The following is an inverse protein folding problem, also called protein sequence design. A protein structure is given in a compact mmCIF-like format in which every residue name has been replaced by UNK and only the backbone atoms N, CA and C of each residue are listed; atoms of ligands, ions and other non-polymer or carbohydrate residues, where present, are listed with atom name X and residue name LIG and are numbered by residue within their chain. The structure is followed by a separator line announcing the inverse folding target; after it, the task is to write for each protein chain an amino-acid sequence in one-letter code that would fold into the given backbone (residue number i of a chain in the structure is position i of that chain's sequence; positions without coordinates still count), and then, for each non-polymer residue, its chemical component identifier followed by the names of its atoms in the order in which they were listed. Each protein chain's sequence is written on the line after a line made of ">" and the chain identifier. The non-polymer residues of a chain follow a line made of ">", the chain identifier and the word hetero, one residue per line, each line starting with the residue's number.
data_IF_678800585210
#
_entry.id   IF_678800585210
#
_cell.length_a   1.000
_cell.length_b   1.000
_cell.length_c   1.000
_cell.angle_alpha   90.00
_cell.angle_beta   90.00
_cell.angle_gamma   90.00
#
_symmetry.space_group_name_H-M   'P 1'
#
loop_
_entity.id
_entity.type
_entity.pdbx_description
1 polymer ?
#
# COMPACT_ATOMS: atom_id res chain seq x y z
N UNK A 1 -25.05 -4.19 13.61
CA UNK A 1 -24.29 -3.27 12.82
C UNK A 1 -23.56 -3.46 12.23
N UNK A 2 -24.01 -3.71 10.58
CA UNK A 2 -22.71 -4.54 9.75
C UNK A 2 -23.06 -3.15 9.32
N UNK A 3 -21.83 -2.42 9.05
CA UNK A 3 -21.14 -1.16 8.99
C UNK A 3 -21.19 -1.12 6.99
N UNK A 4 -21.43 -0.36 6.50
CA UNK A 4 -22.00 -0.35 5.19
C UNK A 4 -20.67 -0.32 4.48
N UNK A 5 -19.91 -1.86 4.02
CA UNK A 5 -18.58 -1.86 2.80
C UNK A 5 -18.49 -0.58 1.88
N UNK A 6 -19.29 -0.23 1.04
CA UNK A 6 -19.26 0.48 -0.09
C UNK A 6 -19.08 2.00 0.94
N UNK A 7 -19.64 2.21 1.77
CA UNK A 7 -18.97 3.51 2.40
C UNK A 7 -17.89 4.05 2.68
N UNK A 8 -17.52 2.65 3.31
CA UNK A 8 -15.76 2.52 4.09
C UNK A 8 -14.57 2.36 2.87
N UNK A 9 -15.44 1.92 1.91
CA UNK A 9 -14.15 1.42 0.86
C UNK A 9 -14.23 2.36 -0.69
N UNK A 10 -15.46 3.61 -0.20
CA UNK A 10 -15.75 4.47 -1.50
C UNK A 10 -14.23 4.90 -2.32
N UNK A 11 -13.99 5.24 -2.87
CA UNK A 11 -12.89 6.01 -3.14
C UNK A 11 -11.40 5.04 -3.49
N UNK A 12 -11.64 3.31 -3.04
CA UNK A 12 -10.39 2.87 -2.66
C UNK A 12 -10.25 1.81 -3.44
N UNK A 13 -9.39 0.95 -3.99
CA UNK A 13 -9.17 0.23 -4.74
C UNK A 13 -8.54 -0.74 -4.00
N UNK A 14 -9.61 -2.27 -4.88
CA UNK A 14 -8.12 -3.13 -4.58
C UNK A 14 -7.16 -3.62 -5.62
N UNK A 15 -5.98 -3.95 -4.77
CA UNK A 15 -5.00 -4.67 -5.70
C UNK A 15 -4.29 -5.30 -5.31
N UNK A 16 -3.17 -6.03 -5.88
CA UNK A 16 -2.09 -7.06 -5.40
C UNK A 16 -0.52 -6.56 -5.39
N UNK A 17 0.18 -6.92 -4.58
CA UNK A 17 1.58 -6.47 -4.42
C UNK A 17 2.02 -8.14 -5.57
N UNK A 18 3.55 -7.66 -5.77
CA UNK A 18 4.39 -8.45 -6.76
C UNK A 18 4.88 -9.83 -5.65
N UNK A 19 4.64 -9.70 -3.99
CA UNK A 19 4.23 -10.84 -3.38
C UNK A 19 2.89 -11.57 -3.18
N UNK A 20 2.42 -11.32 -3.82
CA UNK A 20 1.17 -11.78 -4.07
C UNK A 20 -0.18 -11.79 -2.79
N UNK A 21 0.00 -10.58 -1.80
CA UNK A 21 -0.52 -10.14 -0.88
C UNK A 21 -1.77 -8.87 -1.16
N UNK A 22 -2.90 -9.04 -1.33
CA UNK A 22 -3.86 -8.38 -1.62
C UNK A 22 -4.00 -7.37 -0.60
N UNK A 23 -3.83 -5.97 -1.22
CA UNK A 23 -4.33 -4.67 -0.37
C UNK A 23 -5.70 -3.66 -0.69
N UNK A 24 -5.74 -2.59 -0.24
CA UNK A 24 -6.84 -1.79 -0.29
C UNK A 24 -6.22 -0.21 -0.46
N UNK A 25 -5.80 0.33 -1.32
CA UNK A 25 -5.35 1.20 -1.33
C UNK A 25 -6.13 2.63 -2.06
N UNK A 26 -5.82 3.93 -2.67
CA UNK A 26 -6.02 5.03 -2.80
C UNK A 26 -6.64 4.54 -4.23
N UNK A 27 -8.13 5.25 -4.54
CA UNK A 27 -8.91 4.84 -5.77
C UNK A 27 -7.37 5.48 -7.01
N UNK A 28 -6.79 5.99 -7.15
CA UNK A 28 -5.57 6.48 -7.65
C UNK A 28 -4.28 5.48 -7.82
N UNK A 29 -4.18 4.54 -7.17
CA UNK A 29 -2.80 3.99 -7.35
C UNK A 29 -2.67 2.94 -8.57
N UNK A 30 -1.82 3.05 -8.83
CA UNK A 30 -1.70 2.36 -10.67
C UNK A 30 -0.52 1.57 -10.48
N UNK A 31 -0.27 0.31 -10.98
CA UNK A 31 0.46 -0.38 -11.25
C UNK A 31 2.35 -0.16 -11.23
N UNK A 32 2.92 -0.46 -10.13
CA UNK A 32 4.45 0.01 -10.05
C UNK A 32 4.70 0.81 -9.11
N UNK A 33 2.99 1.58 -8.54
CA UNK A 33 3.34 2.14 -7.02
C UNK A 33 4.13 0.94 -6.01
N UNK A 34 4.54 1.57 -5.44
CA UNK A 34 5.35 0.66 -4.02
C UNK A 34 4.93 1.13 -2.98
N UNK A 35 4.40 0.14 -2.32
CA UNK A 35 3.72 -0.09 -1.22
C UNK A 35 5.03 0.03 0.35
N UNK A 36 4.99 0.96 0.92
CA UNK A 36 5.76 1.44 2.23
C UNK A 36 5.35 1.80 3.35
N UNK A 37 6.41 1.07 3.96
CA UNK A 37 6.42 1.90 6.18
C UNK A 37 7.00 2.95 6.22
N UNK A 38 6.66 4.04 5.94
CA UNK A 38 7.10 5.30 6.25
C UNK A 38 7.99 5.49 7.76
N UNK A 39 8.61 5.51 8.20
CA UNK A 39 9.24 5.89 9.87
C UNK A 39 8.32 6.56 10.96
N UNK A 40 7.82 6.38 11.75
CA UNK A 40 6.65 6.72 12.28
C UNK A 40 5.28 6.93 11.98
N UNK A 41 5.33 6.50 10.75
CA UNK A 41 4.14 6.17 10.14
C UNK A 41 3.13 5.05 11.08
N UNK A 42 1.88 4.93 11.03
CA UNK A 42 0.74 3.83 11.90
C UNK A 42 0.60 2.75 10.66
N UNK A 43 0.52 2.97 9.63
CA UNK A 43 -0.07 2.56 8.52
C UNK A 43 1.22 2.33 7.73
N UNK A 44 0.44 1.52 6.36
CA UNK A 44 1.19 1.85 5.21
C UNK A 44 0.58 2.71 3.88
N UNK A 45 1.35 2.72 3.11
CA UNK A 45 1.55 4.08 2.35
C UNK A 45 1.75 3.80 1.02
N UNK A 46 1.38 3.62 -0.19
CA UNK A 46 1.30 3.96 -1.23
C UNK A 46 2.29 5.07 -1.68
N UNK A 47 3.63 4.74 -2.31
CA UNK A 47 4.21 5.67 -3.11
C UNK A 47 4.61 5.58 -4.32
N UNK A 48 4.35 6.85 -5.04
CA UNK A 48 5.24 6.80 -6.84
C UNK A 48 5.89 6.95 -7.17
N UNK A 49 7.21 6.67 -7.62
CA UNK A 49 8.63 6.85 -8.03
C UNK A 49 8.37 8.38 -8.74
N UNK A 50 8.88 9.28 -8.94
CA UNK A 50 9.00 9.97 -9.42
C UNK A 50 10.06 10.73 -10.42
N UNK A 51 11.06 10.50 -11.62
CA UNK A 51 11.85 10.97 -12.33
C UNK A 51 12.91 9.79 -11.60
N UNK A 52 14.60 9.29 -12.07
CA UNK A 52 15.29 8.73 -11.55
C UNK A 52 16.24 9.41 -10.95
N UNK A 53 15.35 10.82 -9.99
CA UNK A 53 16.26 11.26 -9.03
C UNK A 53 16.25 10.84 -7.16
N UNK A 54 15.20 9.51 -7.08
CA UNK A 54 14.82 9.38 -5.54
C UNK A 54 14.03 10.02 -5.21
N UNK A 55 12.70 10.93 -5.88
CA UNK A 55 11.95 11.66 -5.08
C UNK A 55 10.70 10.62 -5.39
N UNK A 56 10.02 11.11 -4.46
CA UNK A 56 8.80 9.97 -4.77
C UNK A 56 7.13 10.52 -4.11
N UNK A 57 6.23 10.52 -4.65
CA UNK A 57 5.29 11.36 -5.09
C UNK A 57 3.82 10.23 -4.07
N UNK A 58 3.57 11.43 -2.96
CA UNK A 58 2.72 10.12 -1.75
C UNK A 58 1.58 10.66 -2.69
N UNK A 59 1.00 9.15 -2.47
CA UNK A 59 -0.24 8.63 -3.25
C UNK A 59 -1.08 8.30 -2.29
N UNK A 60 -0.92 7.85 -0.85
CA UNK A 60 -1.59 7.75 -0.13
C UNK A 60 -1.62 6.86 0.83
N UNK A 61 -2.32 6.72 2.07
CA UNK A 61 -2.93 5.26 2.65
C UNK A 61 -3.13 4.26 2.32
N UNK A 62 -2.90 2.94 2.40
CA UNK A 62 -3.22 1.80 2.35
C UNK A 62 -3.26 0.31 3.30
N UNK A 63 -4.17 -0.44 3.11
CA UNK A 63 -4.25 -1.63 3.57
C UNK A 63 -3.92 -2.81 3.43
N UNK A 64 -3.11 -3.77 3.63
CA UNK A 64 -2.22 -5.18 3.12
C UNK A 64 -2.25 -5.87 3.89
N UNK A 65 -3.26 -7.09 3.54
CA UNK A 65 -3.48 -8.18 4.66
C UNK A 65 -2.26 -8.96 4.94
N UNK A 66 -2.06 -8.86 6.42
CA UNK A 66 -0.95 -9.83 6.91
C UNK A 66 0.72 -8.90 6.62
N UNK A 67 0.07 -7.04 6.37
CA UNK A 67 1.73 -6.27 6.60
C UNK A 67 1.12 -5.70 7.52
N UNK A 68 -0.23 -5.58 8.70
CA UNK A 68 -0.73 -4.00 9.50
C UNK A 68 0.24 -4.77 10.82
N UNK A 69 -0.10 -3.79 11.95
CA UNK A 69 0.38 -4.46 13.55
C UNK A 69 2.06 -4.80 13.45
N UNK A 70 2.49 -4.04 12.64
CA UNK A 70 4.30 -4.35 12.64
C UNK A 70 4.83 -5.61 11.97
N UNK A 71 3.96 -6.21 11.10
CA UNK A 71 4.27 -7.63 10.68
C UNK A 71 5.23 -7.27 9.13
N UNK A 72 4.98 -5.75 8.67
CA UNK A 72 5.40 -5.21 7.66
C UNK A 72 7.02 -5.57 8.02
N UNK A 73 6.90 -4.52 9.75
CA UNK A 73 8.33 -4.71 9.82
C UNK A 73 9.75 -5.69 10.31
N UNK A 74 8.85 -6.97 10.35
CA UNK A 74 9.09 -8.28 11.05
C UNK A 74 9.43 -9.05 9.25
N UNK A 75 8.92 -8.68 8.70
CA UNK A 75 9.24 -9.65 7.21
C UNK A 75 10.62 -9.43 6.77
N UNK A 76 10.91 -10.71 6.17
CA UNK A 76 11.66 -10.55 5.49
C UNK A 76 12.04 -10.52 4.10
N UNK A 77 10.90 -10.35 3.25
CA UNK A 77 10.05 -9.69 2.29
C UNK A 77 10.88 -9.06 1.44
N UNK A 78 11.68 -9.01 0.02
CA UNK A 78 12.72 -7.75 -0.30
C UNK A 78 11.43 -6.41 -0.65
N UNK A 79 11.92 -5.41 -0.30
CA UNK A 79 11.10 -4.16 -0.64
C UNK A 79 10.41 -3.76 -2.03
N UNK A 80 11.46 -4.40 -2.79
CA UNK A 80 10.68 -4.48 -4.04
C UNK A 80 9.43 -5.61 -4.65
N UNK A 81 9.55 -6.50 -3.64
CA UNK A 81 8.24 -7.65 -4.00
C UNK A 81 6.67 -6.74 -3.36
N UNK A 82 7.07 -5.52 -2.85
CA UNK A 82 5.85 -4.54 -2.44
C UNK A 82 5.35 -3.91 -3.57
N UNK A 83 5.84 -3.65 -4.72
CA UNK A 83 5.01 -3.10 -5.76
C UNK A 83 3.40 -3.72 -5.98
N UNK A 84 3.10 -3.24 -6.19
CA UNK A 84 1.21 -2.82 -6.84
C UNK A 84 1.78 -3.93 -8.41
N UNK A 85 1.00 -4.75 -8.72
CA UNK A 85 0.60 -5.06 -10.10
C UNK A 85 -0.88 -5.18 -10.43
#
# INVERSE_FOLDING_TARGET
>A
MLIDIKRMTFGRRLFQTRAGLIGLGPGFAEIGDLVCVLSGGHVLYVLREKNQCSLYEFVGECYVHGMMDGEALNSSTPQREFGIV
#
